data_IF_646085560603
#
_entry.id   IF_646085560603
#
_cell.length_a   1.000
_cell.length_b   1.000
_cell.length_c   1.000
_cell.angle_alpha   90.00
_cell.angle_beta   90.00
_cell.angle_gamma   90.00
#
_symmetry.space_group_name_H-M   'P 1'
#
loop_
_entity.id
_entity.type
_entity.pdbx_description
1 polymer ?
#
# COMPACT_ATOMS: atom_id res chain seq x y z
N UNK A 1 51.72 -11.73 6.94
CA UNK A 1 50.22 -10.55 7.44
C UNK A 1 49.13 -10.70 6.41
N UNK A 2 48.32 -11.53 6.68
CA UNK A 2 47.20 -11.53 5.75
C UNK A 2 46.59 -10.10 6.40
N UNK A 3 46.66 -8.86 5.60
CA UNK A 3 45.39 -8.07 6.09
C UNK A 3 43.67 -8.63 5.71
N UNK A 4 43.06 -8.08 6.64
CA UNK A 4 41.92 -8.80 6.31
C UNK A 4 41.23 -7.90 5.71
N UNK A 5 40.83 -8.72 4.14
CA UNK A 5 40.10 -7.44 3.47
C UNK A 5 38.70 -6.95 3.75
N UNK A 6 38.40 -5.33 3.83
CA UNK A 6 37.16 -5.05 4.26
C UNK A 6 36.06 -5.52 2.94
N UNK A 7 35.11 -6.12 3.59
CA UNK A 7 34.12 -6.33 2.94
C UNK A 7 32.85 -7.42 3.64
N UNK A 8 33.43 -8.04 5.06
CA UNK A 8 32.36 -8.72 5.40
C UNK A 8 30.60 -8.26 6.73
N UNK A 9 29.69 -7.45 5.23
CA UNK A 9 29.18 -7.14 6.34
C UNK A 9 27.70 -6.86 5.11
N UNK A 10 27.62 -6.75 3.75
CA UNK A 10 26.95 -6.50 2.95
C UNK A 10 25.55 -7.62 2.79
N UNK A 11 25.97 -8.95 2.45
CA UNK A 11 25.20 -9.56 1.93
C UNK A 11 24.46 -9.82 3.40
N UNK A 12 24.24 -9.83 4.45
CA UNK A 12 23.07 -10.04 5.24
C UNK A 12 22.10 -8.70 5.66
N UNK A 13 22.39 -7.92 5.16
CA UNK A 13 21.70 -6.54 4.95
C UNK A 13 20.76 -6.45 3.87
N UNK A 14 21.15 -7.24 2.51
CA UNK A 14 20.51 -6.90 1.26
C UNK A 14 19.35 -8.14 1.56
N UNK A 15 19.43 -8.91 2.48
CA UNK A 15 18.49 -10.24 2.66
C UNK A 15 17.37 -9.79 3.12
N UNK A 16 17.74 -8.92 4.42
CA UNK A 16 16.69 -8.49 5.30
C UNK A 16 15.78 -7.37 4.41
N UNK A 17 16.54 -6.39 3.90
CA UNK A 17 15.85 -5.91 2.64
C UNK A 17 14.55 -6.71 2.14
N UNK A 18 15.37 -7.37 0.77
CA UNK A 18 14.56 -8.10 0.22
C UNK A 18 13.52 -9.01 0.91
N UNK A 19 13.86 -9.16 1.61
CA UNK A 19 12.50 -9.76 3.10
C UNK A 19 11.36 -8.92 3.00
N UNK A 20 11.98 -7.48 3.77
CA UNK A 20 11.00 -6.75 4.13
C UNK A 20 10.20 -6.21 3.05
N UNK A 21 11.06 -6.09 1.94
CA UNK A 21 10.33 -5.49 0.71
C UNK A 21 9.14 -6.51 -0.29
N UNK A 22 9.16 -7.68 0.79
CA UNK A 22 8.25 -8.95 0.20
C UNK A 22 7.22 -8.60 0.89
N UNK A 23 7.25 -8.26 2.37
CA UNK A 23 6.40 -8.11 3.46
C UNK A 23 5.65 -6.59 3.19
N UNK A 24 6.07 -5.80 2.48
CA UNK A 24 5.76 -4.30 1.88
C UNK A 24 4.87 -4.59 1.28
N UNK A 25 5.13 -5.80 0.18
CA UNK A 25 3.87 -6.00 -0.92
C UNK A 25 2.98 -6.52 -0.89
N UNK A 26 3.30 -7.33 -0.22
CA UNK A 26 2.34 -8.04 0.77
C UNK A 26 1.20 -7.41 1.26
N UNK A 27 1.55 -6.67 2.47
CA UNK A 27 1.06 -5.50 2.71
C UNK A 27 -0.12 -4.97 2.26
N UNK A 28 0.64 -4.37 1.61
CA UNK A 28 0.40 -3.10 0.73
C UNK A 28 -0.96 -3.92 -0.19
N UNK A 29 -0.60 -4.76 -0.60
CA UNK A 29 -1.67 -5.48 -1.87
C UNK A 29 -3.38 -5.45 -0.92
N UNK A 30 -2.69 -6.26 0.22
CA UNK A 30 -3.79 -7.00 1.43
C UNK A 30 -5.15 -5.35 1.39
N UNK A 31 -3.85 -4.34 2.07
CA UNK A 31 -4.73 -2.94 2.27
C UNK A 31 -5.74 -2.48 0.99
N UNK A 32 -4.63 -2.76 -0.13
CA UNK A 32 -5.63 -2.02 -1.64
C UNK A 32 -6.78 -3.01 -1.47
N UNK A 33 -6.48 -4.15 -1.82
CA UNK A 33 -8.22 -4.91 -1.36
C UNK A 33 -8.78 -4.76 -0.49
N UNK A 34 -8.69 -4.56 1.16
CA UNK A 34 -10.00 -4.24 1.65
C UNK A 34 -9.80 -3.02 2.05
N UNK A 35 -9.59 -1.83 1.25
CA UNK A 35 -10.28 -0.44 0.68
C UNK A 35 -11.13 -0.50 -0.27
N UNK A 36 -10.66 -1.28 -1.27
CA UNK A 36 -11.52 -1.70 -2.83
C UNK A 36 -12.83 -2.30 -2.09
N UNK A 37 -13.10 -3.51 -0.86
CA UNK A 37 -13.79 -4.28 -0.80
C UNK A 37 -14.93 -3.20 0.30
N UNK A 38 -14.38 -2.32 1.15
CA UNK A 38 -15.00 -1.93 1.71
C UNK A 38 -15.52 -0.09 0.74
N UNK A 39 -14.96 0.46 -0.35
CA UNK A 39 -15.87 0.95 -0.64
C UNK A 39 -16.84 0.78 -1.82
N UNK A 40 -17.08 -0.88 -2.17
CA UNK A 40 -17.73 -1.15 -2.82
C UNK A 40 -18.98 -1.50 -1.85
N UNK A 41 -18.70 -2.57 -0.88
CA UNK A 41 -20.06 -2.09 0.38
C UNK A 41 -21.03 -1.29 0.34
N UNK A 42 -19.89 0.34 0.57
CA UNK A 42 -20.42 1.33 0.49
C UNK A 42 -21.34 1.88 -0.58
N UNK A 43 -20.99 1.18 -2.05
CA UNK A 43 -21.82 1.58 -3.03
C UNK A 43 -23.29 0.65 -2.51
N UNK A 44 -22.98 -0.51 -1.77
CA UNK A 44 -24.14 -1.37 -2.08
C UNK A 44 -25.07 -0.52 -1.31
N UNK A 45 -24.56 -0.12 0.19
CA UNK A 45 -25.24 0.83 0.86
C UNK A 45 -25.96 1.98 0.08
N UNK A 46 -26.15 2.17 -0.55
CA UNK A 46 -26.63 3.87 -1.22
C UNK A 46 -25.30 5.08 -0.59
N UNK A 47 -24.36 4.93 -0.61
CA UNK A 47 -23.18 5.67 0.16
C UNK A 47 -22.02 6.04 -1.25
N UNK A 48 -20.98 6.57 -0.65
CA UNK A 48 -20.27 7.29 -1.45
C UNK A 48 -19.20 6.45 -1.52
N UNK A 49 -18.70 6.01 -2.48
CA UNK A 49 -17.20 5.15 -2.43
C UNK A 49 -16.17 5.85 -1.85
N UNK A 50 -16.04 6.96 -1.44
CA UNK A 50 -14.92 7.50 -0.98
C UNK A 50 -15.44 8.77 0.01
N UNK A 51 -14.97 8.84 1.67
CA UNK A 51 -15.36 9.78 1.95
C UNK A 51 -14.01 10.70 2.47
N UNK A 52 -13.63 11.86 2.25
CA UNK A 52 -12.91 12.70 2.05
C UNK A 52 -11.96 12.70 3.51
N UNK A 53 -12.92 12.66 4.64
CA UNK A 53 -12.18 12.76 5.78
C UNK A 53 -11.31 11.41 5.90
N UNK A 54 -11.66 10.12 5.54
CA UNK A 54 -11.12 8.89 5.70
C UNK A 54 -9.96 9.17 4.80
N UNK A 55 -9.70 9.91 3.68
CA UNK A 55 -8.56 10.44 2.73
C UNK A 55 -7.34 10.90 3.84
N UNK A 56 -7.87 11.58 4.29
CA UNK A 56 -7.14 12.86 5.13
C UNK A 56 -6.70 12.08 6.58
N UNK A 57 -7.40 11.29 7.23
CA UNK A 57 -6.75 10.06 8.05
C UNK A 57 -5.70 8.97 7.51
N UNK A 58 -6.18 8.94 6.41
CA UNK A 58 -4.46 8.29 5.58
C UNK A 58 -3.62 8.56 5.56
N UNK A 59 -3.78 9.79 5.04
CA UNK A 59 -2.59 11.13 4.82
C UNK A 59 -1.73 11.12 5.91
N UNK A 60 -2.45 11.71 6.97
CA UNK A 60 -1.81 12.11 8.75
C UNK A 60 -1.27 11.27 9.17
N UNK A 61 -1.53 10.02 9.09
CA UNK A 61 -1.44 8.56 9.57
C UNK A 61 0.20 8.59 9.07
N UNK A 62 -0.04 8.28 7.45
CA UNK A 62 1.80 7.89 6.82
C UNK A 62 2.36 9.33 7.11
N UNK A 63 1.74 10.41 7.45
CA UNK A 63 2.58 11.58 7.95
C UNK A 63 3.73 11.61 8.68
N UNK A 64 3.84 10.50 9.78
CA UNK A 64 4.92 9.90 10.47
C UNK A 64 5.75 9.85 10.04
N UNK A 65 5.85 9.32 8.49
CA UNK A 65 7.34 9.00 7.65
C UNK A 65 7.63 10.52 6.89
N UNK A 66 7.06 11.01 7.08
CA UNK A 66 7.74 12.92 6.81
C UNK A 66 6.76 13.26 5.37
N UNK A 67 7.47 13.90 4.90
CA UNK A 67 7.36 14.52 3.60
C UNK A 67 6.84 12.90 2.13
N UNK A 68 7.91 12.09 2.38
CA UNK A 68 7.67 10.77 1.77
C UNK A 68 6.38 9.56 2.35
N UNK A 69 6.33 9.80 3.20
CA UNK A 69 5.20 9.41 3.82
C UNK A 69 3.35 9.80 2.96
N UNK A 70 3.30 10.82 2.79
CA UNK A 70 2.23 11.40 2.41
C UNK A 70 2.38 11.10 0.73
N UNK A 71 3.32 11.19 0.29
CA UNK A 71 3.40 10.61 -0.97
C UNK A 71 3.09 9.45 -0.91
N UNK A 72 3.52 8.74 0.23
CA UNK A 72 3.05 7.05 -0.25
C UNK A 72 1.64 7.06 0.16
N UNK A 73 1.40 7.85 1.21
CA UNK A 73 -0.07 7.72 1.04
C UNK A 73 -1.11 7.98 -0.12
N UNK A 74 -0.84 9.19 -1.05
CA UNK A 74 -1.55 9.20 -2.09
C UNK A 74 -0.95 7.66 -2.81
N UNK A 75 -0.19 7.14 -3.38
CA UNK A 75 0.17 5.81 -4.31
C UNK A 75 -0.93 5.03 -3.65
N UNK A 76 -1.09 4.48 -2.31
CA UNK A 76 -1.92 3.85 -1.82
C UNK A 76 -3.16 4.05 -2.12
N UNK A 77 -3.66 5.08 -1.67
CA UNK A 77 -5.03 5.56 -2.13
C UNK A 77 -5.37 5.34 -3.55
N UNK A 78 -3.93 6.14 -4.94
CA UNK A 78 -4.95 6.35 -5.97
C UNK A 78 -4.47 4.47 -6.20
N UNK A 79 -3.67 3.51 -5.47
CA UNK A 79 -4.17 1.93 -6.47
C UNK A 79 -5.27 1.53 -5.72
N UNK A 80 -6.08 1.89 -4.83
CA UNK A 80 -7.35 0.91 -4.28
C UNK A 80 -8.31 1.51 -4.92
N UNK A 81 -8.72 3.00 -5.72
CA UNK A 81 -9.13 3.28 -6.31
C UNK A 81 -9.57 2.69 -8.03
N UNK A 82 -8.27 2.35 -8.22
CA UNK A 82 -7.67 1.58 -9.60
C UNK A 82 -8.44 0.00 -9.47
N UNK A 83 -8.43 -0.46 -8.24
CA UNK A 83 -8.69 -1.84 -7.98
C UNK A 83 -10.16 -2.20 -7.75
N UNK A 84 -10.74 -0.87 -7.47
CA UNK A 84 -12.28 -0.99 -7.15
C UNK A 84 -13.61 -0.74 -8.56
N UNK A 85 -12.47 -0.13 -9.65
CA UNK A 85 -12.68 -0.05 -10.44
C UNK A 85 -12.88 -1.78 -11.49
N UNK A 86 -12.26 -2.26 -11.27
CA UNK A 86 -11.68 -3.41 -12.17
C UNK A 86 -12.56 -4.58 -11.26
N UNK A 87 -12.99 -4.45 -10.62
CA UNK A 87 -13.99 -5.16 -9.53
C UNK A 87 -15.46 -5.07 -10.19
N UNK A 88 -15.81 -3.35 -10.49
CA UNK A 88 -16.81 -3.14 -10.84
C UNK A 88 -17.07 -3.99 -12.19
N UNK A 89 -16.21 -3.56 -13.24
CA UNK A 89 -16.22 -4.30 -14.92
C UNK A 89 -16.64 -5.72 -14.97
N UNK A 90 -16.38 -6.61 -14.07
CA UNK A 90 -16.63 -8.18 -14.03
C UNK A 90 -18.03 -8.07 -13.81
N UNK A 91 -19.08 -7.60 -13.04
CA UNK A 91 -20.36 -8.10 -12.32
C UNK A 91 -21.14 -7.37 -13.59
N UNK A 92 -20.84 -6.77 -14.27
CA UNK A 92 -21.58 -5.99 -15.73
C UNK A 92 -21.58 -7.66 -17.13
N UNK A 93 -21.18 -8.38 -16.88
CA UNK A 93 -21.06 -9.15 -18.06
C UNK A 93 -21.74 -10.24 -16.97
N UNK A 94 -22.69 -10.87 -16.98
CA UNK A 94 -23.28 -11.98 -16.71
C UNK A 94 -25.01 -11.87 -16.73
#
# INVERSE_FOLDING_TARGET
MDEPAPGGAVPPLREEIDRLDGEIVRLVTARVDSAASLADARLQAGGTRAVLKDELDVVARFGALGHEGHRLALVLLALSRNRSMGSAGRRGAS
#
